data_IF_159049835110
#
_entry.id   IF_159049835110
#
_cell.length_a   1.000
_cell.length_b   1.000
_cell.length_c   1.000
_cell.angle_alpha   90.00
_cell.angle_beta   90.00
_cell.angle_gamma   90.00
#
_symmetry.space_group_name_H-M   'P 1'
#
loop_
_entity.id
_entity.type
_entity.pdbx_description
1 polymer ?
#
# COMPACT_ATOMS: atom_id res chain seq x y z
N UNK A 1 -21.46 -25.60 -26.56
CA UNK A 1 -19.75 -24.75 -27.23
C UNK A 1 -19.86 -23.61 -26.28
N UNK A 2 -19.36 -23.29 -24.85
CA UNK A 2 -19.21 -22.36 -24.71
C UNK A 2 -17.62 -21.83 -24.88
N UNK A 3 -17.69 -20.58 -25.80
CA UNK A 3 -16.63 -19.82 -26.27
C UNK A 3 -15.82 -18.83 -24.94
N UNK A 4 -15.03 -19.10 -23.75
CA UNK A 4 -14.66 -18.49 -23.07
C UNK A 4 -13.55 -17.26 -23.98
N UNK A 5 -14.41 -15.93 -23.84
CA UNK A 5 -14.40 -14.85 -24.12
C UNK A 5 -12.72 -14.27 -23.44
N UNK A 6 -11.80 -14.32 -24.76
CA UNK A 6 -10.40 -14.18 -23.86
C UNK A 6 -10.23 -12.07 -23.42
N UNK A 7 -11.50 -11.87 -24.23
CA UNK A 7 -11.79 -10.22 -24.03
C UNK A 7 -12.05 -9.62 -22.54
N UNK A 8 -12.69 -10.80 -22.00
CA UNK A 8 -13.02 -10.58 -20.62
C UNK A 8 -12.10 -10.87 -19.68
N UNK A 9 -10.68 -11.11 -19.94
CA UNK A 9 -10.00 -11.53 -19.25
C UNK A 9 -8.52 -10.45 -19.34
N UNK A 10 -8.59 -9.75 -20.89
CA UNK A 10 -7.64 -8.93 -21.24
C UNK A 10 -8.03 -7.42 -20.31
N UNK A 11 -9.63 -7.06 -20.47
CA UNK A 11 -10.08 -5.99 -19.47
C UNK A 11 -10.24 -6.07 -18.36
N UNK A 12 -10.23 -7.35 -17.58
CA UNK A 12 -9.76 -7.26 -15.95
C UNK A 12 -8.64 -6.84 -15.74
N UNK A 13 -7.60 -7.42 -15.99
CA UNK A 13 -6.21 -7.15 -16.66
C UNK A 13 -5.82 -5.69 -16.20
N UNK A 14 -6.33 -5.34 -17.52
CA UNK A 14 -6.43 -3.90 -17.72
C UNK A 14 -6.81 -2.55 -16.60
N UNK A 15 -8.03 -3.59 -16.24
CA UNK A 15 -8.68 -2.45 -15.00
C UNK A 15 -7.96 -2.79 -13.93
N UNK A 16 -7.51 -3.97 -13.94
CA UNK A 16 -6.44 -3.91 -12.21
C UNK A 16 -4.99 -3.02 -12.64
N UNK A 17 -4.38 -2.77 -13.35
CA UNK A 17 -3.42 -1.79 -13.44
C UNK A 17 -3.60 -0.68 -13.38
N UNK A 18 -5.15 -0.01 -13.68
CA UNK A 18 -5.45 1.22 -13.69
C UNK A 18 -5.93 1.38 -12.14
N UNK A 19 -6.57 0.57 -11.60
CA UNK A 19 -7.06 0.81 -10.43
C UNK A 19 -5.96 1.14 -9.54
N UNK A 20 -4.87 0.24 -9.53
CA UNK A 20 -3.75 -0.17 -8.32
C UNK A 20 -3.18 1.77 -8.73
N UNK A 21 -3.05 2.00 -10.11
CA UNK A 21 -2.76 3.13 -10.68
C UNK A 21 -3.30 4.48 -9.88
N UNK A 22 -4.44 4.66 -10.28
CA UNK A 22 -5.27 5.70 -9.84
C UNK A 22 -5.71 5.92 -8.53
N UNK A 23 -5.31 5.02 -7.45
CA UNK A 23 -5.19 5.30 -5.92
C UNK A 23 -3.78 4.90 -5.51
N UNK A 24 -2.92 5.84 -5.75
CA UNK A 24 -1.68 5.20 -5.06
C UNK A 24 -1.64 5.75 -3.33
N UNK A 25 -2.47 5.72 -2.44
CA UNK A 25 -3.06 6.20 -1.46
C UNK A 25 -3.49 5.02 -0.18
N UNK A 26 -4.11 4.18 -1.42
CA UNK A 26 -5.11 2.74 -0.81
C UNK A 26 -4.14 2.14 -0.21
N UNK A 27 -4.66 1.91 0.98
CA UNK A 27 -3.63 0.83 2.32
C UNK A 27 -2.35 1.67 3.04
N UNK A 28 -1.96 2.75 2.25
CA UNK A 28 -0.86 4.17 2.68
C UNK A 28 -1.37 4.68 3.70
N UNK A 29 -0.59 5.06 5.25
CA UNK A 29 -1.15 5.60 6.14
C UNK A 29 -0.97 7.16 5.90
N UNK A 30 -1.75 7.90 6.54
CA UNK A 30 -1.30 9.37 7.03
C UNK A 30 -0.74 9.71 8.38
N UNK A 31 -0.35 10.62 7.94
CA UNK A 31 1.02 11.43 9.08
C UNK A 31 -0.16 11.06 10.95
N UNK A 32 -1.19 11.16 11.05
CA UNK A 32 -1.87 11.55 12.14
C UNK A 32 -3.00 10.52 12.15
N UNK A 33 -2.62 9.04 11.80
CA UNK A 33 -3.08 7.76 11.72
C UNK A 33 -2.99 6.93 13.55
N UNK A 34 -3.62 6.58 14.15
CA UNK A 34 -3.67 6.13 15.11
C UNK A 34 -2.77 4.66 15.35
N UNK A 35 -2.82 4.40 13.66
CA UNK A 35 -1.52 2.93 13.22
C UNK A 35 -0.11 3.57 13.28
N UNK A 36 0.03 4.75 13.38
CA UNK A 36 1.51 5.41 13.59
C UNK A 36 2.51 4.82 14.71
N UNK A 37 3.65 4.47 14.72
CA UNK A 37 4.48 3.59 15.95
C UNK A 37 3.31 3.31 16.49
N UNK A 38 2.38 2.44 16.49
CA UNK A 38 1.47 1.69 17.95
C UNK A 38 1.84 0.03 17.72
N UNK A 39 2.62 -0.24 17.08
CA UNK A 39 2.69 -1.87 16.61
C UNK A 39 3.43 -2.21 17.51
N UNK A 40 3.72 -3.68 17.33
CA UNK A 40 4.80 -4.42 18.04
C UNK A 40 5.60 -5.00 17.37
N UNK A 41 6.61 -5.42 17.78
CA UNK A 41 7.85 -5.98 16.68
C UNK A 41 7.87 -7.45 16.48
N UNK A 42 7.36 -8.03 15.32
CA UNK A 42 6.56 -9.16 15.01
C UNK A 42 7.65 -10.44 14.18
N UNK A 43 8.86 -9.70 14.31
CA UNK A 43 10.03 -10.27 13.51
C UNK A 43 9.65 -9.70 11.71
N UNK A 44 8.76 -9.27 11.44
CA UNK A 44 8.82 -8.45 9.91
C UNK A 44 10.05 -7.38 9.36
N UNK A 45 10.67 -7.86 9.01
CA UNK A 45 12.10 -6.88 8.63
C UNK A 45 11.52 -6.00 7.48
N UNK A 46 10.40 -6.17 7.06
CA UNK A 46 10.31 -5.33 5.70
C UNK A 46 8.67 -5.41 4.93
N UNK A 47 7.92 -4.21 5.17
CA UNK A 47 6.61 -3.66 4.62
C UNK A 47 6.22 -4.37 3.36
N UNK A 48 4.89 -4.24 2.71
CA UNK A 48 4.74 -4.74 1.35
C UNK A 48 4.95 -3.33 0.00
N UNK A 49 5.41 -2.34 0.34
CA UNK A 49 6.07 -1.45 -0.27
C UNK A 49 7.54 -1.87 0.16
N UNK A 50 8.10 -2.59 0.55
CA UNK A 50 9.54 -2.93 0.85
C UNK A 50 10.36 -1.85 1.37
N UNK A 51 9.71 -0.89 2.76
CA UNK A 51 9.88 -0.29 3.34
C UNK A 51 10.71 -0.98 4.82
N UNK A 52 11.76 -0.73 5.20
CA UNK A 52 12.10 -1.37 6.22
C UNK A 52 11.35 -1.42 7.58
N UNK A 53 10.90 -2.52 8.53
CA UNK A 53 10.40 -2.07 9.96
C UNK A 53 11.00 -2.02 11.02
N UNK A 54 11.10 -1.07 11.55
CA UNK A 54 10.09 0.07 11.71
C UNK A 54 10.93 0.90 10.65
N UNK A 55 10.02 2.13 10.34
CA UNK A 55 10.58 3.42 9.87
C UNK A 55 10.66 4.39 11.31
N UNK A 56 9.30 4.21 11.91
CA UNK A 56 9.57 5.57 13.10
C UNK A 56 10.10 4.67 14.52
N UNK A 57 9.02 5.07 15.69
CA UNK A 57 9.50 4.41 16.86
C UNK A 57 9.57 2.75 17.29
N UNK A 58 8.41 2.77 16.56
CA UNK A 58 7.73 1.11 16.54
C UNK A 58 7.05 0.77 15.48
N UNK A 59 7.13 -0.62 15.02
CA UNK A 59 6.02 -0.51 13.51
C UNK A 59 4.60 0.04 13.89
N UNK A 60 4.32 0.20 12.64
CA UNK A 60 3.14 0.71 12.26
C UNK A 60 2.18 -0.45 12.36
N UNK A 61 0.67 -0.46 12.75
CA UNK A 61 -0.26 -1.06 12.30
C UNK A 61 -0.64 -1.37 10.89
N UNK A 62 -0.72 -2.70 10.33
CA UNK A 62 -0.84 -2.75 9.14
C UNK A 62 -0.29 -3.10 7.86
N UNK A 63 -0.15 -3.28 6.62
CA UNK A 63 0.40 -3.26 5.95
C UNK A 63 1.90 -3.20 5.29
N UNK A 64 1.50 -1.85 5.59
CA UNK A 64 2.42 -0.64 5.26
C UNK A 64 3.33 0.36 6.53
N UNK A 65 4.86 0.57 6.75
CA UNK A 65 4.52 2.08 7.08
C UNK A 65 4.44 3.29 6.71
N UNK A 66 4.67 4.09 7.47
CA UNK A 66 4.57 5.73 7.29
C UNK A 66 5.65 5.88 6.94
N UNK A 67 6.25 6.36 5.19
CA UNK A 67 7.16 6.91 4.51
C UNK A 67 7.01 8.34 4.90
N UNK A 68 7.69 8.70 6.29
CA UNK A 68 7.71 10.48 6.46
C UNK A 68 8.75 10.68 5.18
N UNK A 69 8.11 11.18 4.11
CA UNK A 69 9.47 11.32 3.05
C UNK A 69 8.78 13.07 1.98
N UNK A 70 7.65 12.54 1.62
CA UNK A 70 6.93 13.84 1.01
C UNK A 70 5.80 14.57 1.85
N UNK A 71 6.19 15.70 1.88
CA UNK A 71 5.36 16.55 2.42
C UNK A 71 5.11 17.26 0.60
N UNK A 72 4.08 16.45 0.24
CA UNK A 72 3.27 17.01 -1.26
C UNK A 72 3.47 18.42 -0.72
N UNK A 73 3.84 19.15 -1.42
CA UNK A 73 4.03 20.46 -0.99
C UNK A 73 2.25 21.41 -0.98
N UNK A 74 2.50 22.13 -0.56
CA UNK A 74 0.31 22.94 -0.80
C UNK A 74 0.88 23.04 -1.68
N UNK A 75 -0.02 23.61 -2.77
CA UNK A 75 -0.36 24.64 -3.69
C UNK A 75 -1.21 25.69 -3.01
#
# INVERSE_FOLDING_TARGET
MKRSDSSSRVLAHELRETVDALSPHFGRLQSLSAAVDAGTRAGAAWDIDSNARPLGSRPDIGASELVQGTFWKAQ
#
